data_IF_328330234018
#
_entry.id   IF_328330234018
#
_cell.length_a   1.000
_cell.length_b   1.000
_cell.length_c   1.000
_cell.angle_alpha   90.00
_cell.angle_beta   90.00
_cell.angle_gamma   90.00
#
_symmetry.space_group_name_H-M   'P 1'
#
loop_
_entity.id
_entity.type
_entity.pdbx_description
1 polymer ?
#
# COMPACT_ATOMS: atom_id res chain seq x y z
N UNK A 1 -8.77 26.02 -19.40
CA UNK A 1 -8.49 25.49 -18.13
C UNK A 1 -7.78 24.00 -18.24
N UNK A 2 -6.86 23.80 -18.53
CA UNK A 2 -6.25 22.35 -18.33
C UNK A 2 -6.20 21.41 -16.79
N UNK A 3 -6.96 20.23 -16.96
CA UNK A 3 -7.08 19.29 -16.38
C UNK A 3 -5.68 18.91 -15.87
N UNK A 4 -5.15 19.37 -14.69
CA UNK A 4 -4.06 19.29 -13.86
C UNK A 4 -4.16 17.68 -13.26
N UNK A 5 -3.64 17.08 -13.94
CA UNK A 5 -3.42 15.66 -13.96
C UNK A 5 -2.06 15.04 -12.93
N UNK A 6 -2.26 14.36 -11.56
CA UNK A 6 -0.86 14.69 -10.75
C UNK A 6 -0.31 13.40 -10.91
N UNK A 7 -0.57 12.69 -12.24
CA UNK A 7 0.24 11.25 -12.79
C UNK A 7 0.67 11.07 -13.12
N UNK A 8 1.38 12.17 -14.20
CA UNK A 8 2.91 12.56 -14.73
C UNK A 8 3.59 13.63 -14.41
N UNK A 9 3.58 13.67 -13.36
CA UNK A 9 4.46 14.39 -12.17
C UNK A 9 6.11 14.10 -12.45
N UNK A 10 7.40 14.80 -12.53
CA UNK A 10 8.73 14.64 -12.25
C UNK A 10 9.01 15.45 -10.97
N UNK A 11 9.96 14.92 -10.85
CA UNK A 11 10.66 15.94 -9.42
C UNK A 11 10.98 17.39 -9.40
N UNK A 12 11.44 17.48 -10.53
CA UNK A 12 12.01 18.63 -11.58
C UNK A 12 11.24 19.80 -11.36
N UNK A 13 10.22 19.53 -11.47
CA UNK A 13 8.70 20.66 -11.71
C UNK A 13 8.45 21.25 -10.20
N UNK A 14 8.48 20.28 -9.03
CA UNK A 14 8.28 21.03 -7.64
C UNK A 14 8.42 22.40 -7.77
N UNK A 15 9.43 22.89 -7.65
CA UNK A 15 9.87 24.42 -7.83
C UNK A 15 9.40 25.63 -8.50
N UNK A 16 8.20 24.88 -9.10
CA UNK A 16 7.18 25.68 -10.22
C UNK A 16 5.96 25.79 -9.94
N UNK A 17 5.39 25.23 -8.84
CA UNK A 17 4.21 24.83 -8.20
C UNK A 17 3.68 26.03 -7.06
N UNK A 18 2.58 26.31 -7.17
CA UNK A 18 2.15 27.63 -6.43
C UNK A 18 1.55 26.54 -4.74
N UNK A 19 1.47 27.14 -3.85
CA UNK A 19 1.15 26.61 -2.15
C UNK A 19 0.29 25.61 -2.65
N UNK A 20 -0.80 26.31 -3.72
CA UNK A 20 -2.58 25.60 -3.46
C UNK A 20 -2.23 24.34 -4.13
N UNK A 21 -1.37 24.52 -5.50
CA UNK A 21 -0.94 22.86 -6.13
C UNK A 21 -0.35 22.05 -4.94
N UNK A 22 0.70 22.36 -4.52
CA UNK A 22 1.62 21.69 -3.58
C UNK A 22 0.56 21.35 -2.76
N UNK A 23 -0.80 21.83 -2.04
CA UNK A 23 -1.44 20.97 -1.26
C UNK A 23 -2.38 20.56 -1.71
N UNK A 24 -2.81 20.42 -2.99
CA UNK A 24 -3.48 19.63 -3.48
C UNK A 24 -2.29 18.25 -3.80
N UNK A 25 -1.49 18.34 -4.52
CA UNK A 25 -0.80 17.24 -4.76
C UNK A 25 -0.58 16.09 -3.12
N UNK A 26 0.02 17.30 -2.34
CA UNK A 26 0.35 16.05 -1.14
C UNK A 26 -1.32 15.71 -0.68
N UNK A 27 -2.71 16.21 -0.51
CA UNK A 27 -3.27 15.33 -0.47
C UNK A 27 -3.72 14.69 -1.33
N UNK A 28 -3.45 14.53 -2.75
CA UNK A 28 -3.87 13.22 -3.90
C UNK A 28 -2.89 12.19 -3.52
N UNK A 29 -1.70 12.13 -3.21
CA UNK A 29 -0.73 11.06 -2.84
C UNK A 29 -1.20 10.72 -1.62
N UNK A 30 -1.32 11.24 -0.74
CA UNK A 30 -2.19 10.84 0.44
C UNK A 30 -2.94 9.86 0.64
N UNK A 31 -4.26 10.19 -0.29
CA UNK A 31 -4.91 9.51 -0.96
C UNK A 31 -4.80 8.55 -1.45
N UNK A 32 -3.71 8.66 -2.50
CA UNK A 32 -3.11 7.28 -3.29
C UNK A 32 -2.52 6.12 -2.07
N UNK A 33 -2.09 6.81 -1.41
CA UNK A 33 -0.98 5.92 -0.65
C UNK A 33 -2.44 4.98 1.06
N UNK A 34 -3.54 5.81 1.02
CA UNK A 34 -4.48 4.90 1.55
C UNK A 34 -5.18 3.78 0.97
N UNK A 35 -5.58 4.32 -0.13
CA UNK A 35 -6.07 3.19 -1.33
C UNK A 35 -5.41 2.22 -1.58
N UNK A 36 -3.90 2.77 -2.19
CA UNK A 36 -3.05 1.28 -2.21
C UNK A 36 -2.91 0.26 -1.07
N UNK A 37 -2.74 0.81 0.63
CA UNK A 37 -3.01 -0.01 1.35
C UNK A 37 -3.73 -0.74 1.51
N UNK A 38 -5.19 0.21 1.48
CA UNK A 38 -6.49 -0.98 1.97
C UNK A 38 -6.36 -2.02 0.32
N UNK A 39 -6.36 -1.34 -0.77
CA UNK A 39 -6.25 -2.81 -1.44
C UNK A 39 -4.81 -4.12 -1.58
N UNK A 40 -4.03 -3.45 -0.84
CA UNK A 40 -2.91 -4.23 0.05
C UNK A 40 -3.46 -5.19 1.01
N UNK A 41 -3.92 -4.73 2.02
CA UNK A 41 -4.43 -5.50 2.83
C UNK A 41 -6.11 -6.41 2.57
N UNK A 42 -6.73 -5.50 1.24
CA UNK A 42 -7.40 -6.64 0.73
C UNK A 42 -6.84 -7.88 0.57
N UNK A 43 -5.90 -7.60 -0.68
CA UNK A 43 -5.23 -8.95 -1.49
C UNK A 43 -4.83 -10.08 -0.60
N UNK A 44 -4.04 -9.53 0.78
CA UNK A 44 -3.88 -10.38 2.09
C UNK A 44 -4.58 -11.63 2.41
N UNK A 45 -5.90 -10.72 2.74
CA UNK A 45 -6.66 -11.49 3.32
C UNK A 45 -7.34 -12.49 2.08
N UNK A 46 -7.47 -11.96 0.96
CA UNK A 46 -7.74 -12.75 -0.04
C UNK A 46 -7.07 -14.28 -0.29
N UNK A 47 -6.00 -13.75 -0.05
CA UNK A 47 -5.08 -14.74 -0.24
C UNK A 47 -4.88 -15.75 0.79
N UNK A 48 -5.23 -15.05 2.26
CA UNK A 48 -5.39 -16.09 3.66
C UNK A 48 -6.62 -17.10 3.05
N UNK A 49 -7.61 -16.70 2.84
CA UNK A 49 -8.59 -17.12 2.22
C UNK A 49 -8.49 -18.49 1.31
N UNK A 50 -7.28 -18.31 0.22
CA UNK A 50 -7.48 -19.21 -0.72
C UNK A 50 -6.37 -20.29 -0.37
N UNK A 51 -5.35 -19.89 0.40
CA UNK A 51 -4.34 -21.00 0.33
C UNK A 51 -3.84 -20.98 2.10
N UNK A 52 -3.04 -21.63 2.16
CA UNK A 52 -2.30 -21.84 3.50
C UNK A 52 -0.65 -21.22 3.53
N UNK A 53 0.19 -21.36 4.52
CA UNK A 53 1.48 -20.79 4.39
C UNK A 53 2.12 -22.13 3.60
N UNK A 54 1.97 -23.73 4.43
CA UNK A 54 2.81 -24.73 4.01
C UNK A 54 2.45 -24.80 2.79
N UNK A 55 0.88 -24.17 1.89
CA UNK A 55 0.80 -24.81 0.52
C UNK A 55 1.98 -23.53 -0.43
N UNK A 56 2.05 -22.61 0.35
CA UNK A 56 2.96 -21.55 -0.31
C UNK A 56 4.81 -21.90 -0.18
N UNK A 57 4.99 -23.11 0.58
CA UNK A 57 6.46 -23.26 0.80
C UNK A 57 6.93 -22.58 2.58
N UNK A 58 6.15 -22.07 3.08
CA UNK A 58 6.42 -20.87 4.07
C UNK A 58 5.33 -21.58 5.40
N UNK A 59 6.35 -21.41 6.26
CA UNK A 59 6.28 -21.84 7.97
C UNK A 59 5.29 -21.06 8.93
N UNK A 60 5.05 -19.47 8.50
CA UNK A 60 3.92 -18.23 8.50
C UNK A 60 3.87 -17.38 7.60
N UNK A 61 2.31 -17.05 8.01
CA UNK A 61 2.04 -16.08 7.02
C UNK A 61 2.68 -14.56 7.05
N UNK A 62 3.54 -14.44 8.31
CA UNK A 62 4.82 -13.18 9.13
C UNK A 62 5.90 -13.66 7.28
N UNK A 63 6.39 -14.97 7.50
CA UNK A 63 7.23 -15.28 6.52
C UNK A 63 6.85 -15.04 4.63
N UNK A 64 5.48 -15.01 4.82
CA UNK A 64 4.97 -15.54 3.06
C UNK A 64 4.89 -13.89 3.01
N UNK A 65 4.33 -12.65 4.21
CA UNK A 65 3.95 -11.17 3.55
C UNK A 65 5.39 -10.80 3.34
N UNK A 66 6.84 -11.02 4.27
CA UNK A 66 7.74 -10.77 4.44
C UNK A 66 8.63 -10.75 3.05
N UNK A 67 8.20 -12.26 2.94
CA UNK A 67 9.45 -12.11 1.30
C UNK A 67 8.34 -11.60 -0.09
N UNK A 68 7.14 -11.84 -0.38
CA UNK A 68 6.66 -11.24 -1.09
C UNK A 68 6.26 -9.99 -1.10
N UNK A 69 6.96 -9.28 -0.23
CA UNK A 69 6.46 -7.48 0.11
C UNK A 69 7.61 -6.66 0.18
N UNK A 70 8.58 -7.76 0.31
CA UNK A 70 10.26 -7.37 0.50
C UNK A 70 10.09 -6.44 1.84
N UNK A 71 9.53 -6.73 2.84
CA UNK A 71 9.62 -5.91 4.14
C UNK A 71 10.00 -6.93 5.31
N UNK A 72 9.86 -6.22 6.52
CA UNK A 72 10.98 -7.10 7.67
C UNK A 72 9.74 -7.56 8.24
N UNK A 73 9.71 -8.37 9.44
CA UNK A 73 8.91 -9.20 10.13
C UNK A 73 7.91 -8.12 10.82
N UNK A 74 8.45 -6.92 11.46
CA UNK A 74 7.57 -6.60 12.50
C UNK A 74 7.04 -5.74 11.26
N UNK A 75 7.26 -5.17 10.45
CA UNK A 75 6.02 -4.64 9.80
C UNK A 75 4.91 -5.69 9.20
N UNK A 76 5.24 -6.85 8.59
CA UNK A 76 4.66 -7.64 8.30
C UNK A 76 3.54 -8.49 9.40
N UNK A 77 3.62 -8.21 10.61
CA UNK A 77 3.63 -8.63 12.00
C UNK A 77 2.35 -7.70 11.76
N UNK A 78 2.83 -6.39 11.75
CA UNK A 78 1.89 -5.40 12.00
C UNK A 78 0.63 -4.97 10.71
N UNK A 79 1.11 -5.67 9.59
CA UNK A 79 0.11 -5.74 8.46
C UNK A 79 -0.74 -6.94 8.17
N UNK A 80 -0.59 -8.04 9.05
CA UNK A 80 -1.31 -9.05 9.39
C UNK A 80 -2.40 -8.64 10.25
N UNK A 81 -1.69 -7.78 11.36
CA UNK A 81 -3.09 -7.53 12.43
C UNK A 81 -4.27 -6.35 11.83
N UNK A 82 -3.86 -5.87 11.01
CA UNK A 82 -4.68 -4.90 10.11
C UNK A 82 -5.55 -6.03 9.37
N UNK A 83 -4.82 -6.85 8.59
CA UNK A 83 -5.99 -7.76 7.79
C UNK A 83 -6.66 -8.41 8.96
N UNK A 84 -6.14 -8.75 10.20
CA UNK A 84 -7.25 -9.05 10.88
C UNK A 84 -8.60 -8.38 11.57
N UNK A 85 -8.21 -7.35 11.29
CA UNK A 85 -9.27 -6.38 12.07
C UNK A 85 -10.07 -5.67 11.04
N UNK A 86 -9.79 -6.33 9.65
CA UNK A 86 -10.84 -6.13 8.33
C UNK A 86 -11.54 -6.76 7.95
N UNK A 87 -11.01 -8.05 8.03
CA UNK A 87 -12.35 -9.44 8.19
C UNK A 87 -13.62 -9.44 9.14
N UNK A 88 -14.31 -9.88 8.30
CA UNK A 88 -15.47 -9.68 8.57
C UNK A 88 -16.24 -10.17 10.05
#
# INVERSE_FOLDING_TARGET
MMDFQWRDYDSASLSSLSDEQLREGIAYYDRRVKEAHAAKVQAIARLKALTTPAALGARSWVEVVSSRLNINHDQARRLLREVALAEP
#
